data_IF_345439927170
#
_entry.id   IF_345439927170
#
_cell.length_a   1.000
_cell.length_b   1.000
_cell.length_c   1.000
_cell.angle_alpha   90.00
_cell.angle_beta   90.00
_cell.angle_gamma   90.00
#
_symmetry.space_group_name_H-M   'P 1'
#
loop_
_entity.id
_entity.type
_entity.pdbx_description
1 polymer ?
#
# COMPACT_ATOMS: atom_id res chain seq x y z
N UNK A 1 12.26 32.29 -0.61
CA UNK A 1 12.02 31.59 0.36
C UNK A 1 11.22 30.00 -0.05
N UNK A 2 11.61 29.66 1.42
CA UNK A 2 11.32 27.71 0.61
C UNK A 2 9.60 28.12 0.64
N UNK A 3 8.83 27.14 -0.19
CA UNK A 3 7.23 27.61 -0.51
C UNK A 3 7.01 26.18 1.51
N UNK A 4 6.19 26.84 1.86
CA UNK A 4 5.48 26.11 3.00
C UNK A 4 4.47 25.44 3.05
N UNK A 5 4.16 24.29 3.19
CA UNK A 5 3.38 23.12 3.82
C UNK A 5 3.10 22.42 5.09
N UNK A 6 1.41 22.64 5.17
CA UNK A 6 1.49 21.56 5.97
C UNK A 6 0.70 20.17 5.68
N UNK A 7 1.01 19.41 5.75
CA UNK A 7 1.03 17.93 5.40
C UNK A 7 -0.23 17.12 6.76
N UNK A 8 -0.79 16.69 6.71
CA UNK A 8 -1.94 15.96 7.74
C UNK A 8 -2.19 14.15 7.07
N UNK A 9 -2.11 13.14 8.18
CA UNK A 9 -1.72 11.94 7.88
C UNK A 9 -2.11 11.74 9.12
N UNK A 10 -2.83 10.34 9.25
CA UNK A 10 -3.87 9.90 9.98
C UNK A 10 -2.71 8.84 11.11
N UNK A 11 -1.63 8.35 10.35
CA UNK A 11 -0.13 7.78 11.56
C UNK A 11 0.87 7.89 10.74
N UNK A 12 2.17 7.55 11.37
CA UNK A 12 3.38 7.88 10.57
C UNK A 12 3.61 6.36 10.06
N UNK A 13 2.85 6.07 8.90
CA UNK A 13 3.63 4.58 8.19
C UNK A 13 4.75 4.88 7.73
N UNK A 14 5.50 3.92 7.77
CA UNK A 14 7.12 3.96 7.15
C UNK A 14 6.52 4.34 6.07
N UNK A 15 6.42 4.11 5.00
CA UNK A 15 6.43 4.65 3.15
C UNK A 15 5.90 5.92 3.64
N UNK A 16 4.84 6.31 4.46
CA UNK A 16 4.12 8.07 3.97
C UNK A 16 5.53 8.87 4.45
N UNK A 17 6.33 8.50 5.81
CA UNK A 17 7.14 9.34 6.42
C UNK A 17 8.68 9.16 5.23
N UNK A 18 8.56 8.44 4.76
CA UNK A 18 9.74 8.64 3.98
C UNK A 18 9.31 9.34 2.74
N UNK A 19 8.20 9.52 2.38
CA UNK A 19 7.85 10.11 0.99
C UNK A 19 7.69 11.68 1.97
N UNK A 20 7.34 12.09 2.87
CA UNK A 20 7.43 13.20 4.19
C UNK A 20 9.10 13.76 3.84
N UNK A 21 10.23 12.96 4.30
CA UNK A 21 11.34 13.17 4.45
C UNK A 21 11.80 13.64 3.09
N UNK A 22 11.44 12.75 1.86
CA UNK A 22 12.05 13.51 0.80
C UNK A 22 11.32 14.61 0.28
N UNK A 23 9.89 15.23 0.67
CA UNK A 23 9.31 16.69 0.80
C UNK A 23 9.95 17.51 1.68
N UNK A 24 10.47 17.25 2.70
CA UNK A 24 11.12 18.18 3.42
C UNK A 24 12.55 18.60 3.23
N UNK A 25 12.96 18.11 2.39
CA UNK A 25 14.44 18.54 1.37
C UNK A 25 14.24 19.76 0.82
N UNK A 26 12.86 19.80 0.30
CA UNK A 26 12.38 20.98 -0.94
C UNK A 26 11.72 21.57 -0.25
N UNK A 27 11.62 21.86 0.51
CA UNK A 27 9.99 22.33 1.54
C UNK A 27 10.03 22.60 2.47
N UNK A 28 9.60 24.09 3.38
CA UNK A 28 9.50 23.89 4.72
C UNK A 28 8.17 23.86 5.38
N UNK A 29 8.10 22.10 6.13
CA UNK A 29 6.93 21.20 6.09
C UNK A 29 6.89 21.39 7.60
N UNK A 30 5.64 21.13 8.07
CA UNK A 30 5.33 21.06 9.44
C UNK A 30 4.01 19.71 8.73
N UNK A 31 4.40 18.34 9.44
CA UNK A 31 3.41 17.82 9.35
C UNK A 31 2.38 17.06 10.45
N UNK A 32 1.64 16.93 10.40
CA UNK A 32 0.44 16.50 11.84
C UNK A 32 0.02 14.99 11.33
N UNK A 33 -0.09 14.75 12.61
CA UNK A 33 -0.70 12.85 12.91
C UNK A 33 -1.38 12.88 13.63
N UNK A 34 -2.74 12.63 13.41
CA UNK A 34 -4.10 11.80 14.59
C UNK A 34 -3.63 11.23 15.08
N UNK A 35 -2.65 10.36 14.79
CA UNK A 35 -2.11 8.89 15.60
C UNK A 35 -0.91 8.85 15.52
N UNK A 36 -0.51 8.26 16.28
CA UNK A 36 0.61 7.63 16.39
C UNK A 36 1.27 5.64 15.95
N UNK A 37 -0.02 4.93 16.30
CA UNK A 37 -0.39 3.87 15.80
C UNK A 37 -1.59 3.51 15.80
N UNK A 38 -1.81 2.15 15.21
CA UNK A 38 -3.10 1.55 14.73
C UNK A 38 -3.18 0.12 15.28
N UNK A 39 -4.56 0.72 16.24
CA UNK A 39 -4.86 -1.40 16.71
C UNK A 39 -4.28 -2.61 16.14
N UNK A 40 -4.73 -2.43 14.88
CA UNK A 40 -4.63 -3.21 14.00
C UNK A 40 -3.41 -3.83 13.18
N UNK A 41 -2.77 -3.53 13.81
CA UNK A 41 -0.86 -2.93 13.25
C UNK A 41 -0.03 -3.81 14.31
N UNK A 42 0.80 -3.99 13.82
CA UNK A 42 1.90 -4.34 14.85
C UNK A 42 2.53 -3.56 15.27
N UNK A 43 2.72 -2.94 16.63
CA UNK A 43 3.72 -1.82 16.88
C UNK A 43 4.84 -1.33 16.20
N UNK A 44 5.40 -2.15 16.13
CA UNK A 44 6.91 -2.55 15.76
C UNK A 44 6.84 -1.93 13.66
N UNK A 45 5.98 -1.93 13.40
CA UNK A 45 5.39 -1.70 11.86
C UNK A 45 5.46 0.07 11.71
N UNK A 46 5.34 1.14 13.58
CA UNK A 46 5.08 2.40 13.00
C UNK A 46 6.08 3.07 13.40
N UNK A 47 6.58 4.16 12.35
CA UNK A 47 7.91 4.85 13.16
C UNK A 47 7.60 5.82 14.56
N UNK A 48 8.25 5.23 15.56
CA UNK A 48 8.39 6.22 16.51
C UNK A 48 8.78 7.45 16.66
N UNK A 49 10.08 7.62 15.94
CA UNK A 49 10.96 8.57 15.61
C UNK A 49 10.99 8.89 13.96
N UNK A 50 10.02 10.30 13.63
CA UNK A 50 10.02 10.49 12.12
C UNK A 50 11.19 10.65 11.68
N UNK A 51 11.49 11.73 12.73
CA UNK A 51 12.72 12.63 12.62
C UNK A 51 12.18 14.05 11.45
N UNK A 52 11.01 14.01 11.41
CA UNK A 52 9.63 15.09 10.91
C UNK A 52 9.89 16.28 11.24
N UNK A 53 9.48 17.91 11.57
CA UNK A 53 8.95 18.80 11.94
C UNK A 53 7.46 18.06 12.34
N UNK A 54 7.06 17.52 13.31
CA UNK A 54 5.31 17.15 13.26
C UNK A 54 5.06 17.08 14.48
N UNK A 55 3.60 17.35 14.50
CA UNK A 55 2.79 17.37 15.15
C UNK A 55 2.07 16.02 15.56
N UNK A 56 1.83 15.76 17.05
CA UNK A 56 0.78 14.70 17.31
C UNK A 56 -0.08 14.81 18.30
N UNK A 57 -1.67 14.80 17.44
CA UNK A 57 -2.78 15.11 18.11
C UNK A 57 -3.07 14.15 18.97
N UNK A 58 -2.35 13.14 19.77
CA UNK A 58 -2.47 12.22 20.82
C UNK A 58 -2.50 12.68 22.13
N UNK A 59 -1.22 13.84 22.16
CA UNK A 59 -0.65 15.07 23.30
C UNK A 59 -1.85 16.12 22.97
N UNK A 60 -2.08 16.40 24.11
CA UNK A 60 -2.72 17.36 24.44
C UNK A 60 -2.17 18.88 24.01
N UNK A 61 -0.69 19.31 24.02
CA UNK A 61 0.10 20.37 23.48
C UNK A 61 -0.02 20.40 22.00
N UNK A 62 -0.54 18.90 21.32
CA UNK A 62 -0.19 18.91 19.86
C UNK A 62 -1.30 18.72 18.99
N UNK A 63 -2.54 18.93 19.90
CA UNK A 63 -3.73 19.45 19.46
C UNK A 63 -4.03 20.93 19.79
N UNK A 64 -3.85 21.30 21.07
CA UNK A 64 -3.67 22.74 20.52
C UNK A 64 -2.89 23.64 20.17
N UNK A 65 -1.81 23.10 19.62
CA UNK A 65 -0.55 23.70 18.10
C UNK A 65 -1.53 23.58 17.08
N UNK A 66 -2.12 22.48 16.94
CA UNK A 66 -2.98 22.40 15.66
C UNK A 66 -4.42 23.00 15.90
N UNK A 67 -4.66 23.42 16.54
CA UNK A 67 -5.69 25.08 16.37
C UNK A 67 -4.96 25.93 16.30
N UNK A 68 -4.26 26.48 16.65
CA UNK A 68 -3.23 27.48 16.61
C UNK A 68 -3.03 27.79 14.86
N UNK A 69 -2.55 26.12 14.46
CA UNK A 69 -2.12 26.43 12.64
C UNK A 69 -3.50 26.46 12.18
N UNK A 70 -4.58 26.01 12.17
CA UNK A 70 -6.02 26.14 11.89
C UNK A 70 -6.27 27.75 11.70
N UNK A 71 -6.16 28.41 12.75
CA UNK A 71 -6.38 30.08 12.88
C UNK A 71 -5.04 30.66 11.81
N UNK A 72 -4.41 30.09 11.96
CA UNK A 72 -3.01 30.70 11.17
C UNK A 72 -2.85 29.89 9.50
N UNK A 73 -3.54 29.42 9.04
CA UNK A 73 -3.50 28.37 7.68
C UNK A 73 -2.95 29.48 6.63
N UNK A 74 -3.63 30.85 6.62
CA UNK A 74 -3.08 31.05 5.64
C UNK A 74 -1.64 31.38 5.61
N UNK A 75 -0.76 31.32 6.58
CA UNK A 75 0.63 31.11 6.57
C UNK A 75 1.48 30.22 5.90
N UNK A 76 0.67 29.19 5.35
CA UNK A 76 1.12 27.90 4.61
C UNK A 76 0.79 28.25 2.79
N UNK A 77 1.89 28.18 1.91
CA UNK A 77 1.30 27.87 0.98
C UNK A 77 0.67 26.74 0.50
N UNK A 78 0.46 26.04 0.30
CA UNK A 78 -0.03 24.32 0.16
C UNK A 78 -0.39 23.57 1.47
N UNK A 79 -1.78 22.99 1.53
CA UNK A 79 -2.06 21.85 2.47
C UNK A 79 -1.72 20.75 1.98
N UNK A 80 -1.26 20.05 2.12
CA UNK A 80 -1.45 18.03 1.45
C UNK A 80 -2.29 17.78 2.74
N UNK A 81 -3.10 17.00 2.04
CA UNK A 81 -4.65 16.35 3.04
C UNK A 81 -4.08 14.73 2.63
N UNK A 82 -3.81 14.02 3.33
CA UNK A 82 -4.08 12.68 2.99
C UNK A 82 -4.85 11.87 4.52
N UNK A 83 -5.42 11.02 4.10
CA UNK A 83 -6.74 10.77 5.13
C UNK A 83 -7.78 11.31 5.20
N UNK A 84 -8.18 11.95 3.87
CA UNK A 84 -9.40 13.28 4.13
C UNK A 84 -10.90 12.66 5.10
N UNK A 85 -10.79 11.22 5.17
CA UNK A 85 -11.99 11.20 6.11
C UNK A 85 -12.40 10.94 7.00
N UNK A 86 -10.90 11.76 8.01
CA UNK A 86 -11.11 11.53 9.49
C UNK A 86 -11.35 13.05 9.54
N UNK A 87 -12.27 13.49 11.00
CA UNK A 87 -12.36 14.47 11.55
C UNK A 87 -11.28 15.61 11.32
N UNK A 88 -10.43 15.49 11.81
CA UNK A 88 -9.58 16.37 11.93
C UNK A 88 -8.75 17.05 10.27
N UNK A 89 -8.83 16.01 9.59
CA UNK A 89 -8.87 16.56 8.23
C UNK A 89 -9.90 17.17 7.39
N UNK A 90 -10.76 16.75 7.27
CA UNK A 90 -11.81 17.25 6.98
C UNK A 90 -12.17 19.16 7.62
N UNK A 91 -11.63 18.89 9.02
CA UNK A 91 -11.86 20.84 9.59
C UNK A 91 -10.19 21.80 9.17
N UNK A 92 -9.34 20.81 8.79
CA UNK A 92 -8.11 21.48 7.54
C UNK A 92 -8.67 21.66 6.65
N UNK A 93 -9.49 20.92 5.42
CA UNK A 93 -9.79 21.12 4.59
C UNK A 93 -10.25 22.27 4.43
N UNK A 94 -11.80 22.20 5.26
CA UNK A 94 -13.03 23.50 5.47
C UNK A 94 -11.91 24.55 6.07
N UNK A 95 -10.85 24.84 7.02
CA UNK A 95 -10.23 25.92 6.78
C UNK A 95 -9.73 26.40 6.15
N UNK A 96 -8.63 25.21 4.93
CA UNK A 96 -8.09 26.16 3.78
C UNK A 96 -8.99 26.78 2.75
N UNK A 97 -10.50 25.75 2.41
CA UNK A 97 -11.96 26.28 1.63
C UNK A 97 -11.96 28.03 2.28
N UNK A 98 -12.38 27.89 3.89
CA UNK A 98 -12.71 29.06 4.31
C UNK A 98 -11.80 30.22 3.89
N UNK A 99 -10.46 30.08 3.45
CA UNK A 99 -9.15 31.10 3.58
C UNK A 99 -8.67 31.03 2.45
N UNK A 100 -9.31 29.99 1.75
CA UNK A 100 -8.51 30.38 0.33
C UNK A 100 -6.91 29.90 0.03
N UNK A 101 -6.78 29.45 0.92
CA UNK A 101 -5.41 28.31 1.13
C UNK A 101 -5.33 27.05 -0.15
N UNK A 102 -4.78 27.26 -0.89
CA UNK A 102 -5.17 25.32 -1.91
C UNK A 102 -4.27 24.62 -0.93
N UNK A 103 -5.08 23.66 -1.52
CA UNK A 103 -5.02 22.24 -0.88
C UNK A 103 -4.86 20.79 -2.20
N UNK A 104 -4.04 19.65 -1.73
CA UNK A 104 -4.27 18.66 -2.48
C UNK A 104 -4.25 17.45 -1.96
N UNK A 105 -5.81 16.68 -2.05
CA UNK A 105 -5.92 15.70 -1.23
C UNK A 105 -5.02 14.43 -2.06
N UNK A 106 -4.50 13.41 -1.27
CA UNK A 106 -3.75 12.09 -1.49
C UNK A 106 -5.31 10.96 -1.51
N UNK A 107 -4.78 9.93 -2.70
CA UNK A 107 -5.76 8.50 -1.77
C UNK A 107 -4.33 7.59 -3.12
N UNK A 108 -4.08 6.80 -1.55
CA UNK A 108 -3.47 5.70 -1.89
C UNK A 108 -4.36 4.54 -2.58
N UNK A 109 -5.80 4.30 -2.55
CA UNK A 109 -6.76 3.53 -3.20
C UNK A 109 -8.12 3.90 -2.54
N UNK A 110 -9.13 3.73 -2.74
CA UNK A 110 -10.40 3.46 -2.28
C UNK A 110 -11.49 2.67 -3.28
N UNK A 111 -12.16 2.11 -2.62
CA UNK A 111 -13.65 1.49 -3.19
C UNK A 111 -14.95 2.39 -2.83
N UNK A 112 -15.69 2.97 -4.30
CA UNK A 112 -16.86 4.01 -4.02
C UNK A 112 -17.51 3.31 -3.19
N UNK A 113 -17.80 3.50 -2.29
CA UNK A 113 -19.40 3.10 -1.14
C UNK A 113 -20.79 3.84 -1.17
N UNK A 114 -21.66 3.35 -1.45
CA UNK A 114 -22.96 3.81 -1.00
C UNK A 114 -23.42 4.87 0.40
N UNK A 115 -22.89 5.95 0.53
CA UNK A 115 -22.99 6.60 1.57
C UNK A 115 -23.95 8.61 1.29
N UNK A 116 -25.20 8.32 1.41
CA UNK A 116 -25.30 9.31 1.18
C UNK A 116 -24.60 11.06 1.62
N UNK A 117 -24.90 11.08 3.06
CA UNK A 117 -24.47 12.46 3.74
C UNK A 117 -22.78 12.65 3.76
N UNK A 118 -21.99 11.79 3.78
CA UNK A 118 -20.99 10.93 3.39
C UNK A 118 -20.34 11.67 2.03
N UNK A 119 -20.73 11.41 1.27
CA UNK A 119 -20.48 11.54 -0.11
C UNK A 119 -20.88 12.80 -0.79
N UNK A 120 -22.02 13.76 0.41
CA UNK A 120 -22.68 15.12 -0.50
C UNK A 120 -20.87 15.70 0.56
N UNK A 121 -20.59 15.50 1.75
CA UNK A 121 -19.27 15.90 2.45
C UNK A 121 -17.83 15.88 1.50
N UNK A 122 -17.79 14.63 1.15
CA UNK A 122 -16.42 14.21 0.14
C UNK A 122 -16.48 15.13 -1.51
N UNK A 123 -17.67 15.32 -1.79
CA UNK A 123 -18.08 15.97 -3.36
C UNK A 123 -17.57 17.29 -2.77
N UNK A 124 -18.09 18.16 -1.79
CA UNK A 124 -17.47 19.30 -1.64
C UNK A 124 -16.25 19.39 -1.23
N UNK A 125 -15.71 18.48 -0.40
CA UNK A 125 -14.19 18.99 -0.28
C UNK A 125 -13.41 18.54 -1.90
N UNK A 126 -13.76 17.18 -2.68
CA UNK A 126 -12.91 16.82 -3.78
C UNK A 126 -13.62 18.28 -4.49
N UNK A 127 -14.33 19.38 -4.41
CA UNK A 127 -14.76 19.91 -5.86
C UNK A 127 -14.09 21.43 -5.32
N UNK A 128 -13.27 21.62 -4.36
CA UNK A 128 -12.65 22.54 -3.95
C UNK A 128 -11.11 22.48 -4.25
N UNK A 129 -10.78 21.18 -4.05
CA UNK A 129 -9.38 21.14 -3.97
C UNK A 129 -8.30 21.62 -4.85
N UNK A 130 -7.14 22.12 -4.91
CA UNK A 130 -6.73 22.64 -6.08
C UNK A 130 -6.03 21.82 -6.72
N UNK A 131 -6.13 20.34 -6.71
CA UNK A 131 -4.99 19.22 -6.83
C UNK A 131 -5.34 17.70 -6.05
N UNK A 132 -5.00 16.87 -6.98
CA UNK A 132 -5.33 15.17 -6.55
C UNK A 132 -3.97 14.49 -6.79
N UNK A 133 -3.71 13.80 -5.48
CA UNK A 133 -2.66 12.86 -5.82
C UNK A 133 -3.26 11.75 -6.11
N UNK A 134 -2.72 10.94 -7.06
CA UNK A 134 -3.65 9.78 -7.37
C UNK A 134 -2.46 8.27 -7.34
N UNK A 135 -2.46 7.55 -7.06
CA UNK A 135 -1.65 5.88 -6.51
C UNK A 135 -1.82 5.47 -8.54
N UNK A 136 -2.99 5.55 -9.21
CA UNK A 136 -3.29 5.17 -9.70
C UNK A 136 -4.66 5.33 -10.79
N UNK A 137 -5.53 4.16 -11.66
CA UNK A 137 -6.37 4.82 -12.59
C UNK A 137 -7.58 4.61 -11.14
N UNK A 138 -7.92 3.73 -10.07
CA UNK A 138 -8.83 3.46 -9.43
C UNK A 138 -8.27 4.94 -8.01
N UNK A 139 -8.04 5.02 -8.09
CA UNK A 139 -7.37 6.40 -7.26
C UNK A 139 -8.09 7.45 -8.07
N UNK A 140 -8.26 7.47 -9.44
CA UNK A 140 -8.43 8.88 -10.52
C UNK A 140 -9.78 8.81 -10.59
N UNK A 141 -10.00 7.77 -10.89
CA UNK A 141 -12.00 7.34 -11.13
C UNK A 141 -12.33 7.83 -9.82
N UNK A 142 -12.57 7.31 -8.41
CA UNK A 142 -12.47 7.85 -7.19
C UNK A 142 -12.86 9.19 -7.31
N UNK A 143 -11.76 10.07 -7.56
CA UNK A 143 -11.88 11.46 -7.34
C UNK A 143 -13.15 12.19 -8.47
N UNK A 144 -12.61 11.81 -9.87
CA UNK A 144 -13.45 11.69 -10.93
C UNK A 144 -15.52 11.30 -10.49
N UNK A 145 -15.61 10.71 -9.85
CA UNK A 145 -16.76 9.78 -9.43
C UNK A 145 -17.66 11.33 -8.13
N UNK A 146 -16.79 12.16 -7.33
CA UNK A 146 -16.72 12.95 -6.48
C UNK A 146 -16.60 14.44 -6.86
N UNK A 147 -16.27 14.45 -8.31
CA UNK A 147 -16.35 16.04 -9.28
C UNK A 147 -15.46 16.25 -9.18
N UNK A 148 -13.89 15.70 -8.89
CA UNK A 148 -12.81 15.95 -9.17
C UNK A 148 -12.27 16.88 -10.60
N UNK A 149 -11.97 17.88 -10.90
CA UNK A 149 -11.21 18.50 -12.11
C UNK A 149 -10.31 17.23 -12.57
N UNK A 150 -10.73 16.70 -14.02
CA UNK A 150 -9.51 15.48 -14.23
C UNK A 150 -7.91 16.41 -14.64
N UNK A 151 -7.87 17.78 -15.13
CA UNK A 151 -6.65 18.19 -15.30
C UNK A 151 -6.26 18.28 -14.47
N UNK A 152 -6.74 17.96 -12.78
CA UNK A 152 -5.98 18.49 -11.84
C UNK A 152 -5.51 17.20 -11.51
N UNK A 153 -5.46 16.03 -11.51
CA UNK A 153 -5.11 14.62 -11.18
C UNK A 153 -4.00 14.38 -11.22
N UNK A 154 -2.84 14.23 -10.74
CA UNK A 154 -1.62 13.68 -10.99
C UNK A 154 -1.40 12.21 -10.71
N UNK A 155 -0.47 11.57 -11.23
CA UNK A 155 -0.45 10.47 -10.87
C UNK A 155 1.02 10.23 -10.25
N UNK A 156 0.97 9.63 -9.27
CA UNK A 156 2.44 8.63 -8.46
C UNK A 156 2.07 7.24 -8.48
N UNK A 157 3.19 7.04 -8.50
CA UNK A 157 3.96 5.54 -8.32
C UNK A 157 4.18 5.23 -6.80
N UNK A 158 2.39 4.55 -6.27
CA UNK A 158 2.79 4.12 -5.08
C UNK A 158 3.26 3.41 -4.82
N UNK A 159 4.16 3.39 -3.44
CA UNK A 159 5.04 1.77 -3.38
C UNK A 159 5.67 1.91 -1.72
N UNK A 160 6.41 0.87 -1.48
CA UNK A 160 6.85 0.45 0.37
C UNK A 160 8.28 0.42 -0.86
N UNK A 161 8.74 1.17 -1.57
CA UNK A 161 10.32 0.79 -2.46
C UNK A 161 11.79 1.10 -2.54
N UNK A 162 12.51 1.14 -2.39
CA UNK A 162 13.64 1.66 -2.91
C UNK A 162 14.44 1.65 -4.06
N UNK A 163 14.70 2.32 -5.20
CA UNK A 163 15.51 1.28 -6.44
C UNK A 163 16.58 0.21 -5.88
N UNK A 164 17.01 0.56 -5.11
CA UNK A 164 18.11 -0.29 -4.88
C UNK A 164 17.46 -2.20 -4.28
N UNK A 165 15.97 -1.66 -3.53
CA UNK A 165 15.57 -3.34 -3.08
C UNK A 165 14.66 -3.92 -4.14
N UNK A 166 14.98 -3.08 -5.76
CA UNK A 166 13.86 -4.07 -6.55
C UNK A 166 15.54 -4.77 -7.48
N UNK A 167 15.34 -5.98 -7.73
CA UNK A 167 15.96 -6.66 -8.46
C UNK A 167 16.69 -6.49 -9.88
N UNK A 168 17.73 -6.33 -10.18
CA UNK A 168 17.91 -6.55 -11.71
C UNK A 168 17.66 -7.74 -12.52
N UNK A 169 17.75 -8.90 -11.83
CA UNK A 169 17.15 -10.05 -12.78
C UNK A 169 15.88 -10.87 -11.65
N UNK A 170 15.47 -11.96 -11.74
CA UNK A 170 14.87 -12.97 -11.02
C UNK A 170 15.77 -13.70 -10.04
N UNK A 171 15.67 -14.38 -8.74
CA UNK A 171 16.77 -15.05 -8.57
C UNK A 171 16.59 -16.77 -9.55
N UNK A 172 17.65 -17.44 -9.79
CA UNK A 172 18.37 -18.70 -10.00
C UNK A 172 17.22 -19.87 -9.16
N UNK A 173 17.44 -20.52 -9.77
CA UNK A 173 16.53 -21.78 -9.36
C UNK A 173 17.47 -22.48 -7.70
N UNK A 174 18.72 -22.21 -8.05
CA UNK A 174 19.98 -22.50 -7.12
C UNK A 174 19.58 -21.70 -5.91
N UNK A 175 19.87 -20.48 -6.66
CA UNK A 175 19.86 -19.20 -5.38
C UNK A 175 18.50 -19.40 -4.41
N UNK A 176 17.29 -19.70 -5.09
CA UNK A 176 16.01 -20.22 -3.89
C UNK A 176 16.07 -21.09 -2.90
N UNK A 177 16.71 -21.72 -4.13
CA UNK A 177 16.97 -22.94 -2.66
C UNK A 177 17.59 -22.83 -1.89
N UNK A 178 18.74 -21.90 -1.84
CA UNK A 178 19.73 -21.60 -0.88
C UNK A 178 19.07 -21.32 0.18
N UNK A 179 17.65 -19.97 -0.06
CA UNK A 179 17.15 -19.61 1.06
C UNK A 179 15.96 -20.39 1.56
N UNK A 180 15.14 -20.96 0.61
CA UNK A 180 14.40 -22.35 1.09
C UNK A 180 15.07 -23.17 2.33
N UNK A 181 16.47 -23.70 2.15
CA UNK A 181 17.17 -24.19 3.11
C UNK A 181 17.13 -23.16 4.37
N UNK A 182 17.36 -22.18 4.65
CA UNK A 182 17.75 -21.14 5.31
C UNK A 182 16.35 -20.97 6.23
N UNK A 183 15.00 -21.01 5.54
CA UNK A 183 13.86 -21.05 5.96
C UNK A 183 13.08 -22.44 6.65
N UNK A 184 14.09 -23.41 6.65
CA UNK A 184 13.14 -25.04 6.87
C UNK A 184 12.66 -25.20 6.06
N UNK A 185 12.22 -25.01 4.84
CA UNK A 185 11.05 -25.05 3.69
C UNK A 185 12.00 -26.40 2.95
N UNK A 186 11.26 -27.65 3.03
CA UNK A 186 12.23 -28.91 2.74
C UNK A 186 11.54 -28.78 0.87
N UNK A 187 10.22 -28.48 0.46
CA UNK A 187 9.91 -29.08 -0.70
C UNK A 187 10.44 -27.78 -1.77
N UNK A 188 10.44 -28.18 -3.08
CA UNK A 188 11.01 -27.67 -4.39
C UNK A 188 10.30 -26.33 -5.04
N UNK A 189 9.26 -26.27 -4.36
CA UNK A 189 8.30 -24.98 -4.58
C UNK A 189 8.06 -24.70 -3.44
N UNK A 190 7.65 -23.19 -3.17
CA UNK A 190 7.46 -22.35 -2.15
C UNK A 190 6.24 -21.42 -2.45
N UNK A 191 5.23 -21.26 -2.74
CA UNK A 191 4.09 -20.20 -2.20
C UNK A 191 4.32 -19.11 -1.05
N UNK A 192 4.03 -18.33 -1.46
CA UNK A 192 4.40 -16.84 -0.05
C UNK A 192 3.21 -16.52 -0.58
N UNK A 193 2.58 -15.89 1.01
CA UNK A 193 1.56 -14.69 1.28
C UNK A 193 1.98 -14.07 2.27
N UNK A 194 2.12 -12.90 2.51
CA UNK A 194 2.01 -11.90 3.80
C UNK A 194 1.00 -10.72 3.98
N UNK A 195 1.21 -10.75 5.80
CA UNK A 195 -0.27 -10.10 6.34
C UNK A 195 -0.38 -10.00 7.30
N UNK A 196 -1.59 -9.35 7.56
CA UNK A 196 -2.70 -9.46 9.19
C UNK A 196 -3.21 -10.48 8.72
N UNK A 197 -3.44 -11.95 9.82
CA UNK A 197 -4.05 -12.84 10.00
C UNK A 197 -5.69 -12.43 10.84
N UNK A 198 -6.57 -11.22 9.47
CA UNK A 198 -7.46 -10.59 9.68
C UNK A 198 -8.60 -11.33 8.25
N UNK A 199 -10.09 -11.10 8.51
CA UNK A 199 -10.65 -12.37 8.09
C UNK A 199 -10.34 -11.28 6.85
N UNK A 200 -10.34 -9.56 6.36
CA UNK A 200 -9.98 -9.24 5.02
C UNK A 200 -9.31 -9.75 4.35
N UNK A 201 -8.27 -9.83 4.60
CA UNK A 201 -7.01 -10.66 4.03
C UNK A 201 -7.27 -12.26 3.10
N UNK A 202 -8.14 -13.29 3.88
CA UNK A 202 -8.51 -14.29 2.78
C UNK A 202 -7.87 -14.88 2.96
N UNK A 203 -7.17 -15.52 4.28
CA UNK A 203 -6.27 -16.59 4.37
C UNK A 203 -6.75 -17.68 4.27
N UNK A 204 -8.01 -17.44 4.73
CA UNK A 204 -8.99 -18.66 5.15
C UNK A 204 -9.69 -19.33 3.61
N UNK A 205 -9.52 -18.55 2.28
CA UNK A 205 -9.90 -18.81 1.21
C UNK A 205 -8.27 -19.62 0.67
N UNK A 206 -7.57 -18.99 0.82
CA UNK A 206 -6.40 -19.53 0.68
C UNK A 206 -5.99 -21.18 0.90
N UNK A 207 -5.99 -21.29 2.48
CA UNK A 207 -6.14 -22.45 2.75
C UNK A 207 -7.02 -23.59 2.32
N UNK A 208 -8.05 -23.18 2.28
CA UNK A 208 -9.40 -23.73 1.36
C UNK A 208 -8.54 -24.16 0.05
N UNK A 209 -8.58 -22.95 -1.17
CA UNK A 209 -7.76 -23.57 -2.25
C UNK A 209 -6.31 -24.58 -1.92
N UNK A 210 -5.66 -24.55 -1.12
CA UNK A 210 -4.34 -25.05 -0.80
C UNK A 210 -5.04 -26.63 -0.73
N UNK A 211 -5.79 -27.06 0.17
CA UNK A 211 -6.00 -28.33 0.67
C UNK A 211 -6.62 -29.04 0.04
N UNK A 212 -7.49 -28.67 -1.45
CA UNK A 212 -8.66 -29.46 -2.44
C UNK A 212 -7.36 -29.71 -3.56
N UNK A 213 -6.32 -28.89 -4.03
CA UNK A 213 -5.87 -29.18 -5.47
C UNK A 213 -4.53 -28.81 -5.54
N UNK A 214 -3.56 -28.35 -4.37
CA UNK A 214 -2.23 -28.65 -5.06
C UNK A 214 -0.73 -29.52 -4.44
N UNK A 215 -0.51 -29.65 -5.49
CA UNK A 215 1.14 -30.86 -5.12
C UNK A 215 1.89 -31.20 -3.94
N UNK A 216 1.72 -31.96 -3.55
CA UNK A 216 2.87 -32.15 -2.37
C UNK A 216 4.07 -31.52 -2.28
N UNK A 217 4.58 -31.33 -3.67
CA UNK A 217 5.77 -30.75 -3.50
C UNK A 217 5.95 -29.24 -3.43
N UNK A 218 4.83 -28.69 -2.86
CA UNK A 218 4.75 -27.20 -2.81
C UNK A 218 5.21 -26.83 -1.29
N UNK A 219 5.35 -25.79 -0.85
CA UNK A 219 5.07 -25.60 0.61
C UNK A 219 4.31 -24.44 0.53
N UNK A 220 3.36 -23.99 1.49
CA UNK A 220 3.41 -23.17 1.69
C UNK A 220 3.56 -22.09 2.66
N UNK A 221 3.78 -20.66 2.68
CA UNK A 221 4.15 -20.17 3.70
C UNK A 221 3.55 -18.94 3.89
N UNK A 222 2.90 -18.51 5.14
CA UNK A 222 1.89 -17.56 5.60
C UNK A 222 2.40 -16.57 6.75
N UNK A 223 3.32 -15.82 6.61
CA UNK A 223 3.35 -14.43 7.36
C UNK A 223 2.92 -13.83 7.92
N UNK A 224 2.67 -13.49 8.80
CA UNK A 224 2.00 -12.91 10.06
C UNK A 224 1.95 -12.90 11.19
N UNK A 225 0.12 -12.36 11.46
CA UNK A 225 0.01 -12.56 12.58
C UNK A 225 -1.33 -11.50 12.69
N UNK A 226 -2.08 -11.98 13.80
CA UNK A 226 -3.59 -11.51 14.04
C UNK A 226 -4.52 -12.35 14.57
N UNK A 227 -5.97 -11.76 14.50
CA UNK A 227 -7.44 -12.39 15.46
C UNK A 227 -7.43 -14.04 15.04
N UNK A 228 -6.98 -13.73 13.69
CA UNK A 228 -7.38 -15.10 13.33
C UNK A 228 -6.37 -16.67 13.05
N UNK A 229 -5.42 -16.32 13.83
CA UNK A 229 -4.28 -17.16 13.55
C UNK A 229 -4.42 -18.72 14.40
N UNK A 230 -5.59 -18.32 15.45
CA UNK A 230 -6.41 -20.14 15.82
C UNK A 230 -6.78 -20.82 15.20
N UNK A 231 -7.32 -19.90 14.47
CA UNK A 231 -8.51 -20.64 12.90
C UNK A 231 -7.45 -21.01 11.81
N UNK A 232 -6.93 -20.47 11.90
CA UNK A 232 -5.82 -20.57 10.36
C UNK A 232 -5.38 -22.30 11.18
N UNK A 233 -4.89 -22.19 12.42
CA UNK A 233 -3.74 -23.61 12.85
C UNK A 233 -4.74 -24.62 13.53
N UNK A 234 -6.08 -24.37 13.84
CA UNK A 234 -6.91 -25.55 13.42
C UNK A 234 -7.66 -25.99 12.07
N UNK A 235 -7.49 -24.87 11.20
CA UNK A 235 -7.99 -25.78 9.57
C UNK A 235 -6.44 -26.56 9.55
N UNK A 236 -5.66 -25.71 9.79
CA UNK A 236 -4.10 -26.74 9.38
C UNK A 236 -4.08 -28.17 9.70
N UNK A 237 -4.51 -28.48 11.27
CA UNK A 237 -4.66 -29.06 11.60
C UNK A 237 -5.81 -30.64 11.33
N UNK A 238 -6.85 -30.00 11.27
CA UNK A 238 -8.38 -30.87 10.94
C UNK A 238 -8.31 -31.53 9.73
N UNK A 239 -7.26 -30.60 9.00
CA UNK A 239 -7.28 -31.04 7.28
C UNK A 239 -5.86 -31.65 7.51
N UNK A 240 -4.73 -32.05 8.41
CA UNK A 240 -3.54 -32.95 8.24
C UNK A 240 -2.54 -31.99 7.01
N UNK A 241 -2.38 -30.72 6.77
CA UNK A 241 -1.73 -29.96 5.81
C UNK A 241 -0.03 -29.66 6.21
N UNK A 242 0.50 -30.52 6.19
CA UNK A 242 2.07 -30.88 6.83
C UNK A 242 2.78 -29.82 6.06
N UNK A 243 2.40 -29.54 4.86
CA UNK A 243 3.09 -28.15 3.80
C UNK A 243 2.79 -27.10 3.65
N UNK A 244 2.05 -26.74 5.46
CA UNK A 244 1.46 -25.32 5.52
C UNK A 244 2.37 -24.84 6.40
N UNK A 245 2.83 -23.60 6.72
CA UNK A 245 4.01 -22.73 7.43
C UNK A 245 3.17 -21.21 8.20
N UNK A 246 3.00 -21.27 9.34
CA UNK A 246 2.34 -20.31 10.10
C UNK A 246 4.24 -19.48 10.37
N UNK A 247 3.83 -18.79 9.83
CA UNK A 247 5.20 -17.78 10.10
C UNK A 247 4.98 -16.50 11.18
N UNK A 248 5.63 -16.17 12.48
CA UNK A 248 5.02 -14.77 12.96
C UNK A 248 5.39 -13.02 12.28
N UNK A 249 5.05 -12.42 12.39
CA UNK A 249 5.59 -10.97 12.28
C UNK A 249 6.56 -11.11 12.43
N UNK A 250 7.58 -10.40 10.69
CA UNK A 250 8.75 -10.36 10.49
C UNK A 250 8.93 -9.11 10.21
N UNK A 251 10.51 -8.15 10.71
CA UNK A 251 11.07 -6.88 10.17
C UNK A 251 10.96 -7.12 8.03
N UNK A 252 11.05 -6.18 7.58
CA UNK A 252 11.54 -6.13 6.44
C UNK A 252 11.94 -6.61 5.98
N UNK A 253 13.34 -6.46 6.75
CA UNK A 253 14.50 -7.19 6.24
C UNK A 253 14.75 -8.53 6.18
N UNK A 254 14.04 -9.26 7.35
CA UNK A 254 13.70 -10.75 7.06
C UNK A 254 12.87 -10.85 6.21
N UNK A 255 11.62 -10.17 5.70
CA UNK A 255 10.22 -10.61 5.15
C UNK A 255 11.28 -10.69 3.49
N UNK A 256 12.08 -9.92 2.95
CA UNK A 256 12.68 -9.87 1.42
C UNK A 256 13.63 -11.87 1.69
N UNK A 257 13.92 -12.45 2.36
CA UNK A 257 14.18 -13.28 2.67
C UNK A 257 13.03 -14.40 2.23
N UNK A 258 12.24 -14.64 2.80
CA UNK A 258 11.13 -15.17 2.09
C UNK A 258 10.57 -15.22 0.73
N UNK A 259 10.74 -13.62 0.26
CA UNK A 259 10.37 -13.59 -1.07
C UNK A 259 11.32 -14.29 -1.84
N UNK A 260 12.39 -13.94 -1.58
CA UNK A 260 13.90 -14.66 -2.18
C UNK A 260 13.50 -15.64 -1.98
N UNK A 261 12.84 -16.61 -1.25
CA UNK A 261 12.75 -18.25 -1.40
C UNK A 261 11.64 -18.42 -2.26
N UNK A 262 10.27 -17.44 -2.63
CA UNK A 262 9.26 -18.00 -3.12
C UNK A 262 9.53 -17.94 -4.58
N UNK A 263 8.47 -18.98 -4.91
CA UNK A 263 8.22 -19.41 -6.68
C UNK A 263 7.25 -18.29 -7.12
N UNK A 264 6.05 -18.40 -6.45
CA UNK A 264 4.89 -17.76 -6.60
C UNK A 264 4.21 -16.78 -5.43
N UNK A 265 3.79 -15.79 -5.44
CA UNK A 265 3.35 -14.56 -4.03
C UNK A 265 1.85 -14.93 -4.35
N UNK A 266 1.04 -15.46 -3.24
CA UNK A 266 -0.58 -15.03 -3.50
C UNK A 266 -0.96 -14.18 -2.78
N UNK A 267 -1.55 -13.31 -2.84
CA UNK A 267 -2.90 -12.50 -2.26
C UNK A 267 -4.32 -12.70 -2.38
N UNK A 268 -4.75 -13.56 -1.37
CA UNK A 268 -5.79 -13.60 -1.66
C UNK A 268 -7.10 -12.82 -1.26
N UNK A 269 -7.03 -11.29 -0.72
CA UNK A 269 -7.52 -10.38 0.01
C UNK A 269 -9.33 -10.45 -0.45
N UNK A 270 -9.82 -9.76 0.61
CA UNK A 270 -11.08 -9.46 0.14
C UNK A 270 -11.34 -8.16 -0.11
N UNK A 271 -10.41 -7.07 0.19
CA UNK A 271 -10.63 -5.77 0.21
C UNK A 271 -9.24 -5.75 0.39
N UNK A 272 -8.28 -4.54 -0.16
CA UNK A 272 -7.27 -3.92 0.11
C UNK A 272 -7.13 -2.74 -1.15
N UNK A 273 -6.70 -1.79 -0.18
CA UNK A 273 -6.52 -0.54 -0.82
C UNK A 273 -5.61 0.29 -1.47
N UNK A 274 -4.75 -1.03 -1.68
CA UNK A 274 -3.46 -0.96 -2.40
C UNK A 274 -3.09 -2.42 -2.45
N UNK A 275 -1.97 -3.06 -1.57
CA UNK A 275 -1.48 -4.40 -1.47
C UNK A 275 -0.40 -4.26 -1.72
N UNK A 276 0.57 -3.29 -0.46
CA UNK A 276 2.00 -2.67 -0.88
C UNK A 276 2.87 -4.19 -1.34
N UNK A 277 2.37 -5.22 -0.33
CA UNK A 277 3.03 -6.65 -0.69
C UNK A 277 3.44 -7.15 -1.88
N UNK A 278 2.69 -6.74 -3.40
CA UNK A 278 2.41 -7.08 -4.73
C UNK A 278 3.51 -6.23 -5.13
N UNK A 279 3.53 -4.86 -4.29
CA UNK A 279 5.12 -4.05 -5.44
C UNK A 279 6.10 -4.86 -4.27
N UNK A 280 6.39 -5.46 -3.22
CA UNK A 280 8.12 -5.89 -2.49
C UNK A 280 7.57 -7.49 -3.95
N UNK A 281 6.98 -8.38 -4.12
CA UNK A 281 6.96 -9.46 -4.89
C UNK A 281 6.90 -8.96 -6.00
N UNK A 282 6.71 -8.17 -6.79
CA UNK A 282 7.06 -8.06 -8.14
C UNK A 282 8.53 -7.54 -8.03
N UNK A 283 9.24 -6.75 -7.27
CA UNK A 283 10.28 -6.26 -7.13
C UNK A 283 11.68 -7.36 -6.66
N UNK A 284 10.67 -8.53 -6.24
CA UNK A 284 11.67 -10.01 -6.14
C UNK A 284 11.34 -10.39 -7.98
N UNK A 285 11.27 -10.27 -8.58
CA UNK A 285 10.41 -11.26 -9.58
C UNK A 285 9.68 -12.10 -9.24
N UNK A 286 8.90 -12.13 -8.81
CA UNK A 286 7.87 -13.48 -8.63
C UNK A 286 6.52 -13.04 -9.17
N UNK A 287 6.27 -14.14 -9.98
CA UNK A 287 5.01 -13.97 -10.37
C UNK A 287 3.73 -13.82 -9.30
N UNK A 288 2.22 -13.18 -9.40
CA UNK A 288 1.66 -12.75 -8.60
C UNK A 288 0.20 -13.45 -8.77
N UNK A 289 -0.31 -13.90 -7.85
CA UNK A 289 -1.69 -14.28 -8.15
C UNK A 289 -2.54 -13.63 -6.89
N UNK A 290 -3.73 -12.52 -7.10
CA UNK A 290 -4.48 -12.01 -6.82
C UNK A 290 -6.02 -11.72 -6.30
N UNK A 291 -6.67 -11.10 -6.45
CA UNK A 291 -8.20 -10.85 -6.03
C UNK A 291 -8.41 -9.59 -6.87
N UNK A 292 -9.53 -9.74 -7.66
CA UNK A 292 -10.34 -8.05 -8.52
C UNK A 292 -10.57 -6.98 -7.11
N UNK A 293 -10.08 -7.50 -5.99
CA UNK A 293 -10.62 -6.57 -4.58
C UNK A 293 -9.20 -6.15 -4.02
N UNK A 294 -7.91 -6.61 -4.86
CA UNK A 294 -7.00 -5.71 -4.55
C UNK A 294 -6.23 -4.57 -5.69
N UNK A 295 -6.25 -3.70 -5.47
CA UNK A 295 -6.02 -2.09 -6.11
C UNK A 295 -4.46 -2.30 -6.52
N UNK A 296 -3.78 -2.87 -6.12
CA UNK A 296 -2.54 -2.91 -7.09
C UNK A 296 -2.42 -3.91 -8.06
N UNK A 297 -3.37 -5.04 -7.65
CA UNK A 297 -3.13 -5.98 -8.70
C UNK A 297 -4.01 -5.36 -9.87
N UNK A 298 -4.95 -4.76 -9.58
CA UNK A 298 -5.78 -4.07 -10.86
C UNK A 298 -4.76 -3.33 -11.52
N UNK A 299 -4.33 -2.19 -11.21
CA UNK A 299 -3.07 -1.68 -11.39
C UNK A 299 -1.87 -2.32 -12.27
N UNK A 300 -1.49 -3.15 -11.54
CA UNK A 300 -0.01 -3.94 -11.91
C UNK A 300 -0.40 -5.13 -12.55
N UNK A 301 -1.32 -5.95 -12.02
CA UNK A 301 -1.13 -7.46 -12.84
C UNK A 301 -1.82 -7.55 -14.21
N UNK A 302 -1.32 -8.07 -15.38
CA UNK A 302 -1.92 -8.58 -16.85
C UNK A 302 -1.67 -10.00 -16.79
N UNK A 303 -3.12 -10.12 -16.61
CA UNK A 303 -3.61 -11.86 -16.68
C UNK A 303 -2.86 -12.56 -17.78
N UNK A 304 -2.25 -13.67 -17.31
CA UNK A 304 -1.21 -14.43 -18.17
C UNK A 304 0.38 -13.93 -18.66
N UNK A 305 0.06 -12.66 -18.25
CA UNK A 305 2.00 -12.09 -18.57
C UNK A 305 2.61 -11.94 -17.33
N UNK A 306 1.94 -11.32 -16.32
CA UNK A 306 2.62 -11.27 -15.21
C UNK A 306 2.29 -11.76 -13.68
N UNK A 307 1.01 -12.52 -14.05
CA UNK A 307 0.43 -12.72 -12.70
C UNK A 307 -0.99 -13.30 -13.00
N UNK A 308 -1.82 -13.41 -12.48
CA UNK A 308 -3.28 -13.33 -12.51
C UNK A 308 -3.85 -13.13 -11.38
N UNK A 309 -5.22 -12.59 -11.77
CA UNK A 309 -6.58 -11.65 -11.20
C UNK A 309 -7.89 -13.09 -10.92
N UNK A 310 -7.96 -13.20 -9.86
CA UNK A 310 -9.48 -13.85 -9.59
C UNK A 310 -10.32 -13.26 -9.19
N UNK A 311 -11.71 -13.89 -8.83
CA UNK A 311 -13.01 -13.54 -8.44
C UNK A 311 -12.57 -13.72 -6.61
N UNK A 312 -12.74 -12.44 -5.46
CA UNK A 312 -12.65 -12.88 -4.22
C UNK A 312 -13.52 -13.64 -3.98
N UNK A 313 -13.17 -14.21 -2.80
CA UNK A 313 -13.73 -15.68 -2.01
C UNK A 313 -14.02 -16.89 -2.89
N UNK A 314 -13.16 -17.13 -4.01
CA UNK A 314 -13.56 -18.04 -5.51
C UNK A 314 -12.04 -18.87 -4.88
N UNK A 315 -12.31 -19.91 -4.09
CA UNK A 315 -10.56 -20.57 -3.69
C UNK A 315 -10.50 -21.74 -4.47
N UNK A 316 -11.42 -21.94 -5.58
CA UNK A 316 -11.21 -23.15 -6.84
C UNK A 316 -10.54 -22.44 -8.39
N UNK A 317 -10.80 -20.90 -8.43
CA UNK A 317 -10.44 -20.00 -9.25
C UNK A 317 -8.64 -19.97 -9.13
N UNK A 318 -8.92 -19.60 -7.63
CA UNK A 318 -7.52 -19.10 -6.66
C UNK A 318 -6.15 -20.35 -7.27
N UNK A 319 -6.89 -21.71 -6.86
CA UNK A 319 -6.39 -22.90 -6.78
C UNK A 319 -5.60 -22.82 -8.46
N UNK A 320 -6.80 -23.24 -9.27
CA UNK A 320 -6.56 -22.57 -10.84
C UNK A 320 -5.04 -22.06 -11.13
N UNK A 321 -5.24 -20.42 -10.84
CA UNK A 321 -4.50 -19.27 -10.72
C UNK A 321 -2.69 -19.80 -10.57
N UNK A 322 -3.04 -20.20 -8.99
CA UNK A 322 -1.50 -21.06 -8.43
C UNK A 322 -1.30 -21.97 -9.19
N UNK A 323 -1.98 -23.14 -9.75
CA UNK A 323 -1.30 -24.14 -10.57
C UNK A 323 -0.72 -23.96 -11.93
N UNK A 324 -1.44 -23.18 -12.26
CA UNK A 324 -0.96 -21.76 -14.00
C UNK A 324 0.60 -21.59 -13.68
N UNK A 325 0.84 -20.61 -12.91
CA UNK A 325 1.86 -19.63 -12.37
C UNK A 325 2.67 -20.69 -11.84
N UNK A 326 2.85 -21.82 -11.10
CA UNK A 326 3.48 -22.66 -11.13
C UNK A 326 4.00 -23.47 -11.99
N UNK A 327 3.54 -23.76 -13.16
CA UNK A 327 3.77 -24.57 -14.38
C UNK A 327 4.74 -23.31 -15.42
N UNK A 328 4.34 -22.19 -15.29
CA UNK A 328 4.87 -20.96 -16.26
C UNK A 328 6.07 -20.44 -16.21
N UNK A 329 6.84 -20.07 -17.08
CA UNK A 329 8.16 -19.79 -17.25
C UNK A 329 8.10 -18.33 -16.38
N UNK A 330 8.75 -18.97 -15.09
CA UNK A 330 8.26 -17.94 -13.82
C UNK A 330 9.89 -17.33 -14.34
N UNK A 331 11.12 -17.56 -15.05
CA UNK A 331 11.95 -16.37 -15.42
C UNK A 331 11.36 -15.06 -16.40
N UNK A 332 10.68 -15.21 -17.14
CA UNK A 332 9.65 -14.48 -17.87
C UNK A 332 9.09 -13.26 -17.73
N UNK A 333 7.91 -14.34 -16.66
CA UNK A 333 6.95 -13.46 -15.77
C UNK A 333 8.23 -12.56 -14.64
N UNK A 334 8.74 -13.09 -13.92
CA UNK A 334 9.82 -12.51 -12.96
C UNK A 334 10.59 -11.14 -13.88
N UNK A 335 11.11 -11.25 -14.74
CA UNK A 335 11.82 -10.29 -15.90
C UNK A 335 10.85 -9.06 -16.20
N UNK A 336 9.61 -9.10 -16.51
CA UNK A 336 8.09 -8.57 -16.96
C UNK A 336 7.79 -7.78 -15.53
N UNK A 337 7.74 -8.37 -14.30
CA UNK A 337 7.58 -7.85 -13.19
C UNK A 337 8.69 -7.04 -12.62
N UNK A 338 10.28 -7.28 -12.70
CA UNK A 338 10.79 -6.10 -12.01
C UNK A 338 10.75 -5.13 -13.45
N UNK A 339 10.23 -5.22 -14.48
CA UNK A 339 10.49 -4.21 -15.57
C UNK A 339 9.43 -3.42 -15.10
N UNK A 340 8.52 -4.28 -14.89
CA UNK A 340 6.64 -3.10 -14.63
C UNK A 340 7.21 -2.37 -13.10
N UNK A 341 7.90 -2.95 -12.15
CA UNK A 341 7.72 -2.47 -10.89
C UNK A 341 8.81 -1.32 -10.54
N UNK A 342 10.16 -1.35 -11.34
CA UNK A 342 10.92 -0.48 -11.33
C UNK A 342 10.79 0.89 -12.08
N UNK A 343 9.76 1.89 -11.64
CA UNK A 343 8.92 3.10 -11.93
C UNK A 343 8.56 2.96 -10.76
N UNK A 344 8.36 2.10 -9.50
CA UNK A 344 7.63 2.71 -8.38
C UNK A 344 8.24 2.21 -7.51
N UNK A 345 9.41 3.56 -7.24
CA UNK A 345 10.26 3.71 -6.14
C UNK A 345 9.70 5.17 -5.60
N UNK A 346 10.43 5.11 -4.20
CA UNK A 346 10.26 5.98 -3.26
C UNK A 346 10.83 7.57 -4.39
N UNK A 347 11.69 7.33 -4.47
CA UNK A 347 12.71 8.66 -5.43
C UNK A 347 11.44 8.76 -6.44
N UNK A 348 10.86 7.84 -7.53
CA UNK A 348 9.76 8.56 -8.48
C UNK A 348 8.33 9.33 -7.83
N UNK A 349 8.23 8.50 -6.87
CA UNK A 349 7.14 9.49 -5.81
C UNK A 349 7.36 10.43 -5.60
N UNK A 350 8.17 10.68 -4.79
CA UNK A 350 8.46 12.44 -4.25
C UNK A 350 9.01 12.63 -6.02
N UNK A 351 9.47 12.92 -6.27
CA UNK A 351 9.70 13.70 -7.82
C UNK A 351 8.51 13.73 -8.40
N UNK A 352 7.53 13.12 -8.67
CA UNK A 352 6.04 13.32 -9.04
C UNK A 352 5.46 13.88 -7.81
N UNK A 353 5.82 13.83 -6.81
CA UNK A 353 4.95 14.93 -5.76
C UNK A 353 5.60 16.61 -5.82
N UNK A 354 6.44 16.48 -6.11
CA UNK A 354 7.39 18.12 -6.05
C UNK A 354 6.91 18.75 -7.56
N UNK A 355 6.89 17.76 -8.63
CA UNK A 355 6.43 18.24 -10.05
C UNK A 355 4.92 18.81 -9.68
N UNK A 356 3.98 18.09 -9.34
CA UNK A 356 2.22 18.46 -8.87
C UNK A 356 2.47 19.54 -7.89
N UNK A 357 3.20 19.91 -7.03
CA UNK A 357 3.31 20.75 -6.25
C UNK A 357 3.53 22.05 -6.88
N UNK A 358 4.92 21.73 -7.68
CA UNK A 358 5.47 23.19 -8.28
C UNK A 358 4.37 23.52 -9.51
N UNK A 359 3.55 22.61 -9.99
CA UNK A 359 2.40 23.13 -10.82
C UNK A 359 1.35 23.43 -10.07
N UNK A 360 0.85 23.22 -9.21
CA UNK A 360 -0.47 23.80 -8.45
C UNK A 360 0.03 24.85 -7.85
N UNK A 361 1.55 25.35 -6.91
CA UNK A 361 2.06 26.47 -6.65
C UNK A 361 1.76 27.75 -7.84
N UNK A 362 2.32 27.43 -8.82
CA UNK A 362 2.28 28.00 -10.27
C UNK A 362 1.16 28.43 -10.60
N UNK A 363 -0.28 28.10 -10.84
CA UNK A 363 -1.56 28.40 -10.75
C UNK A 363 -1.89 28.91 -10.20
N UNK A 364 -1.88 28.77 -8.94
CA UNK A 364 -2.25 29.99 -7.60
C UNK A 364 -1.70 31.04 -7.31
N UNK A 365 -0.83 31.11 -8.09
CA UNK A 365 0.06 32.87 -7.73
C UNK A 365 -0.35 33.55 -9.16
N UNK A 366 -0.93 33.19 -9.85
CA UNK A 366 -1.35 33.90 -10.97
C UNK A 366 -2.83 34.41 -10.71
N UNK A 367 -3.29 34.35 -9.21
CA UNK A 367 -4.80 34.82 -9.01
C UNK A 367 -4.44 36.02 -8.08
#
# INVERSE_FOLDING_TARGET
>A
MKVKILAFADFPSPYRVEVFKGLAKEYDMLVVFDKMSDQNRNAAWFCKDTGLNSISLLEESGRLQFEEELKQIKKYDLVLAYDYHIKNAIRLELACIKNKVPYIMNLDGAFIRKNFIKNIIKRYLVTHAAGYFASGNHAAEYFKYFGADENKIYYHPFTSLHADEILKEPFSETEKARYKKKLGVDKSRMVLTIGQFIHRKGFDVLLEAWNKELDENCSLVIVGGGEEENQYRQYIADHNLKNVQLVRFKPKEEIFEYYKAADLFVLPTREDIWGLVVNEAMAMGLPVVSTDMCVAAAELIEDGVNGYIVPVNDSKELAEAMKKMLKANVKVIGENNIKKISNYTYENVIESHIKSIESVCKNNTVL
#
